data_IF_836580438122
#
_entry.id   IF_836580438122
#
_cell.length_a   1.000
_cell.length_b   1.000
_cell.length_c   1.000
_cell.angle_alpha   90.00
_cell.angle_beta   90.00
_cell.angle_gamma   90.00
#
_symmetry.space_group_name_H-M   'P 1'
#
loop_
_entity.id
_entity.type
_entity.pdbx_description
1 polymer ?
#
# COMPACT_ATOMS: atom_id res chain seq x y z
N UNK A 1 -1.91 -38.99 38.83
CA UNK A 1 -1.64 -38.13 37.40
C UNK A 1 -2.53 -37.21 36.77
N UNK A 2 -2.72 -36.24 36.75
CA UNK A 2 -3.64 -35.37 36.06
C UNK A 2 -3.11 -35.39 34.59
N UNK A 3 -3.94 -36.11 33.83
CA UNK A 3 -4.49 -35.46 32.62
C UNK A 3 -4.99 -34.44 32.08
N UNK A 4 -4.03 -33.43 31.69
CA UNK A 4 -4.32 -32.16 30.91
C UNK A 4 -5.30 -33.06 29.78
N UNK A 5 -6.52 -31.88 30.44
CA UNK A 5 -7.91 -32.45 29.14
C UNK A 5 -6.91 -31.16 28.27
N UNK A 6 -7.37 -32.18 26.75
CA UNK A 6 -6.72 -30.95 25.48
C UNK A 6 -7.58 -30.23 25.57
N UNK A 7 -7.10 -28.90 25.48
CA UNK A 7 -7.42 -27.78 24.89
C UNK A 7 -8.56 -27.69 24.71
N UNK A 8 -8.85 -28.53 23.22
CA UNK A 8 -9.45 -28.46 22.40
C UNK A 8 -11.09 -29.06 23.08
N UNK A 9 -11.60 -28.08 23.11
CA UNK A 9 -12.94 -28.20 24.41
C UNK A 9 -13.90 -29.71 23.54
N UNK A 10 -14.17 -30.85 24.25
CA UNK A 10 -15.31 -31.81 23.57
C UNK A 10 -16.82 -31.48 22.71
N UNK A 11 -16.72 -30.01 22.57
CA UNK A 11 -17.90 -28.92 22.35
C UNK A 11 -17.23 -29.08 20.83
N UNK A 12 -16.04 -28.78 20.48
CA UNK A 12 -15.71 -28.64 19.30
C UNK A 12 -15.13 -29.96 18.75
N UNK A 13 -14.92 -30.99 19.12
CA UNK A 13 -14.70 -32.30 18.49
C UNK A 13 -16.01 -33.06 18.13
N UNK A 14 -17.06 -32.25 18.79
CA UNK A 14 -18.72 -32.91 18.63
C UNK A 14 -19.24 -32.05 17.27
N UNK A 15 -18.54 -31.21 16.53
CA UNK A 15 -19.29 -30.58 15.97
C UNK A 15 -18.75 -31.17 14.77
N UNK A 16 -19.92 -31.89 13.68
CA UNK A 16 -19.97 -32.77 12.65
C UNK A 16 -19.30 -31.93 11.78
N UNK A 17 -18.13 -33.16 10.95
CA UNK A 17 -17.61 -32.13 9.57
C UNK A 17 -18.61 -31.74 8.39
N UNK A 18 -18.42 -30.72 8.01
CA UNK A 18 -19.23 -30.36 6.88
C UNK A 18 -19.25 -31.07 5.59
N UNK A 19 -20.63 -31.17 5.33
CA UNK A 19 -21.31 -31.99 4.32
C UNK A 19 -20.07 -32.21 3.35
N UNK A 20 -19.78 -31.28 2.90
CA UNK A 20 -18.73 -30.92 1.38
C UNK A 20 -17.69 -30.72 2.19
N UNK A 21 -16.81 -31.01 2.67
CA UNK A 21 -15.65 -31.09 3.10
C UNK A 21 -14.83 -32.46 2.16
N UNK A 22 -14.08 -32.16 1.71
CA UNK A 22 -12.81 -32.86 1.16
C UNK A 22 -11.79 -33.06 1.57
N UNK A 23 -11.74 -33.81 2.45
CA UNK A 23 -10.18 -34.54 2.76
C UNK A 23 -9.37 -34.20 1.97
N UNK A 24 -8.10 -33.25 2.12
CA UNK A 24 -6.68 -33.11 1.68
C UNK A 24 -6.55 -34.45 1.16
N UNK A 25 -6.16 -35.14 0.33
CA UNK A 25 -5.24 -36.23 0.01
C UNK A 25 -3.89 -36.24 0.04
N UNK A 26 -3.28 -36.45 1.28
CA UNK A 26 -1.38 -36.65 1.81
C UNK A 26 -0.62 -37.50 1.42
N UNK A 27 0.02 -37.42 0.53
CA UNK A 27 0.99 -38.45 0.22
C UNK A 27 1.89 -38.96 1.97
N UNK A 28 1.73 -40.07 2.06
CA UNK A 28 2.20 -40.44 3.39
C UNK A 28 4.30 -40.19 3.40
N UNK A 29 4.19 -39.93 4.31
CA UNK A 29 6.28 -39.43 4.64
C UNK A 29 6.64 -40.71 4.85
N UNK A 30 7.51 -41.26 4.47
CA UNK A 30 7.91 -42.22 4.17
C UNK A 30 9.49 -42.22 4.81
N UNK A 31 9.68 -41.18 5.00
CA UNK A 31 11.00 -40.91 6.23
C UNK A 31 12.41 -40.77 5.14
N UNK A 32 12.06 -41.02 3.82
CA UNK A 32 13.35 -41.31 3.16
C UNK A 32 13.30 -39.76 2.39
N UNK A 33 12.61 -38.80 2.15
CA UNK A 33 12.41 -37.89 1.76
C UNK A 33 12.62 -36.82 2.55
N UNK A 34 13.48 -35.21 2.63
CA UNK A 34 13.26 -34.26 2.89
C UNK A 34 11.90 -33.95 3.33
N UNK A 35 11.73 -33.54 4.93
CA UNK A 35 10.51 -33.43 5.50
C UNK A 35 9.60 -32.09 5.18
N UNK A 36 10.72 -30.82 4.41
CA UNK A 36 10.14 -29.39 4.25
C UNK A 36 10.01 -30.12 2.73
N UNK A 37 10.44 -30.64 2.19
CA UNK A 37 10.35 -30.77 0.75
C UNK A 37 8.99 -31.67 0.60
N UNK A 38 8.88 -32.75 1.59
CA UNK A 38 7.27 -33.65 1.33
C UNK A 38 6.33 -33.10 2.01
N UNK A 39 6.42 -31.79 2.47
CA UNK A 39 5.08 -30.85 3.12
C UNK A 39 4.84 -30.12 2.28
N UNK A 40 5.45 -29.40 1.02
CA UNK A 40 5.68 -28.93 -0.39
C UNK A 40 5.02 -29.68 -1.50
N UNK A 41 5.29 -30.51 -1.66
CA UNK A 41 4.75 -31.57 -2.88
C UNK A 41 3.23 -30.61 -3.29
N UNK A 42 2.70 -30.26 -2.35
CA UNK A 42 1.34 -29.67 -2.74
C UNK A 42 1.12 -28.10 -3.12
N UNK A 43 2.09 -27.32 -2.69
CA UNK A 43 1.85 -26.02 -2.64
C UNK A 43 1.89 -26.03 -4.46
N UNK A 44 0.83 -25.14 -4.75
CA UNK A 44 0.79 -24.93 -5.76
C UNK A 44 1.95 -23.66 -6.21
N UNK A 45 2.19 -24.12 -7.16
CA UNK A 45 3.58 -23.31 -7.78
C UNK A 45 2.67 -22.16 -8.43
N UNK A 46 3.35 -20.82 -7.65
CA UNK A 46 3.10 -19.89 -8.36
C UNK A 46 3.57 -19.21 -9.59
N UNK A 47 3.18 -18.69 -10.40
CA UNK A 47 3.18 -18.42 -11.81
C UNK A 47 3.05 -17.19 -11.85
N UNK A 48 3.22 -16.45 -13.08
CA UNK A 48 3.42 -14.95 -13.52
C UNK A 48 2.12 -14.10 -13.47
N UNK A 49 1.15 -14.76 -13.55
CA UNK A 49 -0.68 -14.76 -13.17
C UNK A 49 -0.43 -14.43 -11.59
N UNK A 50 0.29 -15.09 -10.55
CA UNK A 50 -0.09 -14.84 -9.40
C UNK A 50 0.63 -13.36 -9.13
N UNK A 51 1.64 -12.69 -9.93
CA UNK A 51 2.21 -11.55 -9.42
C UNK A 51 0.90 -10.48 -10.25
N UNK A 52 0.47 -10.67 -11.47
CA UNK A 52 -0.51 -9.49 -11.98
C UNK A 52 -1.84 -9.62 -11.39
N UNK A 53 -1.92 -10.85 -10.48
CA UNK A 53 -3.20 -10.04 -9.24
C UNK A 53 -2.64 -9.43 -7.73
N UNK A 54 -1.66 -9.60 -7.79
CA UNK A 54 -1.13 -8.82 -6.29
C UNK A 54 -1.35 -7.00 -7.22
N UNK A 55 -2.54 -6.66 -5.70
CA UNK A 55 -3.15 -5.22 -6.28
C UNK A 55 -2.52 -4.94 -5.07
N UNK A 56 -2.12 -3.18 -4.81
CA UNK A 56 -1.71 -2.58 -3.58
C UNK A 56 -2.99 -2.67 -3.18
N UNK A 57 -3.35 -2.41 -2.30
CA UNK A 57 -4.62 -1.93 -0.77
C UNK A 57 -4.64 -0.89 -0.59
N UNK A 58 -5.94 0.10 -0.79
CA UNK A 58 -6.17 1.62 -0.61
C UNK A 58 -5.50 2.18 0.48
N UNK A 59 -5.39 1.29 1.60
CA UNK A 59 -5.01 1.81 2.97
C UNK A 59 -3.15 0.84 3.04
N UNK A 60 -2.66 0.32 1.78
CA UNK A 60 -1.34 -0.51 2.06
C UNK A 60 -0.38 0.42 2.05
N UNK A 61 0.82 0.96 2.77
CA UNK A 61 2.08 1.61 2.41
C UNK A 61 2.49 1.07 1.06
N UNK A 62 3.13 2.12 0.50
CA UNK A 62 3.97 1.53 -0.95
C UNK A 62 5.28 0.52 -0.61
N UNK A 63 5.25 0.79 0.44
CA UNK A 63 6.62 -0.15 1.10
C UNK A 63 6.04 -1.89 1.38
N UNK A 64 5.25 -1.40 2.23
CA UNK A 64 4.49 -3.02 2.50
C UNK A 64 4.14 -4.04 0.98
N UNK A 65 3.68 -2.89 0.01
CA UNK A 65 3.40 -4.13 -1.14
C UNK A 65 4.07 -3.97 -1.75
N UNK A 66 5.17 -3.51 -2.05
CA UNK A 66 6.81 -3.46 -2.77
C UNK A 66 7.57 -5.10 -2.06
N UNK A 67 7.22 -5.25 -0.57
CA UNK A 67 7.78 -6.35 0.15
C UNK A 67 7.13 -7.85 -0.04
N UNK A 68 5.62 -7.48 -0.23
CA UNK A 68 4.82 -8.42 -0.53
C UNK A 68 5.51 -8.99 -2.10
N UNK A 69 4.94 -8.01 -2.87
CA UNK A 69 5.37 -7.90 -4.36
C UNK A 69 6.72 -8.79 -4.53
N UNK A 70 7.42 -8.68 -3.96
CA UNK A 70 9.34 -8.71 -4.04
C UNK A 70 9.11 -10.40 -3.44
N UNK A 71 8.62 -10.90 -1.78
CA UNK A 71 8.30 -12.14 -1.80
C UNK A 71 7.74 -13.26 -2.37
N UNK A 72 7.16 -12.48 -3.50
CA UNK A 72 6.02 -14.05 -4.48
C UNK A 72 6.39 -13.92 -5.50
N UNK A 73 8.01 -12.73 -6.25
CA UNK A 73 8.70 -12.57 -7.04
C UNK A 73 9.78 -13.80 -6.92
N UNK A 74 9.96 -13.96 -5.86
CA UNK A 74 11.28 -15.03 -5.55
C UNK A 74 10.92 -16.44 -5.20
N UNK A 75 9.16 -16.73 -5.39
CA UNK A 75 8.94 -18.08 -5.56
C UNK A 75 8.59 -18.59 -6.84
N UNK A 76 8.84 -17.46 -7.57
CA UNK A 76 8.48 -17.86 -9.64
C UNK A 76 9.69 -18.20 -9.83
N UNK A 77 9.85 -19.35 -10.51
CA UNK A 77 11.07 -19.70 -11.32
C UNK A 77 10.93 -18.92 -13.03
N UNK A 78 12.11 -18.79 -13.69
CA UNK A 78 12.11 -18.35 -14.77
C UNK A 78 11.20 -17.48 -15.13
N UNK A 79 10.87 -15.96 -14.48
CA UNK A 79 9.75 -15.06 -14.72
C UNK A 79 10.94 -14.26 -15.36
N UNK A 80 10.19 -13.48 -16.46
CA UNK A 80 10.33 -12.48 -17.86
C UNK A 80 10.27 -11.29 -17.08
N UNK A 81 11.15 -10.39 -16.93
CA UNK A 81 11.43 -8.86 -16.49
C UNK A 81 10.10 -8.53 -17.11
N UNK A 82 9.89 -8.08 -18.20
CA UNK A 82 8.65 -7.75 -18.87
C UNK A 82 7.23 -7.69 -17.66
N UNK A 83 7.27 -9.28 -17.80
CA UNK A 83 5.87 -10.03 -16.62
C UNK A 83 6.37 -9.03 -15.07
N UNK A 84 7.06 -9.25 -14.79
CA UNK A 84 7.54 -7.99 -13.47
C UNK A 84 7.41 -6.91 -13.55
N UNK A 85 7.46 -6.28 -14.46
CA UNK A 85 7.37 -4.59 -14.90
C UNK A 85 6.18 -4.38 -14.50
N UNK A 86 5.21 -5.05 -15.49
CA UNK A 86 3.73 -4.98 -16.01
C UNK A 86 2.85 -5.35 -14.82
N UNK A 87 3.23 -6.45 -13.76
CA UNK A 87 2.65 -6.89 -12.81
C UNK A 87 2.63 -5.42 -11.83
N UNK A 88 4.33 -5.21 -11.34
CA UNK A 88 4.44 -3.84 -10.92
C UNK A 88 3.35 -2.76 -10.98
N UNK A 89 3.53 -2.46 -12.55
CA UNK A 89 2.62 -1.41 -12.85
C UNK A 89 1.23 -1.36 -12.36
N UNK A 90 0.93 -2.36 -12.65
CA UNK A 90 -0.77 -3.16 -12.89
C UNK A 90 -1.02 -3.09 -11.15
N UNK A 91 -0.33 -3.62 -10.20
CA UNK A 91 -0.76 -3.92 -8.51
C UNK A 91 -0.63 -2.44 -7.94
N UNK A 92 0.39 -1.37 -8.37
CA UNK A 92 0.60 -0.30 -7.44
C UNK A 92 -0.31 1.02 -7.63
N UNK A 93 -0.49 1.41 -6.60
CA UNK A 93 -1.32 2.44 -6.26
C UNK A 93 -0.94 3.63 -6.54
N UNK A 94 0.72 3.94 -6.69
CA UNK A 94 1.60 4.94 -6.90
C UNK A 94 1.69 5.32 -8.56
N UNK A 95 0.47 6.58 -8.82
CA UNK A 95 0.90 7.44 -9.90
C UNK A 95 2.32 7.66 -10.26
N UNK A 96 2.75 8.42 -9.60
CA UNK A 96 3.99 8.78 -10.08
C UNK A 96 5.41 7.56 -10.71
N UNK A 97 4.90 6.47 -9.42
CA UNK A 97 5.75 5.55 -9.75
C UNK A 97 5.21 4.30 -10.77
N UNK A 98 4.11 4.16 -11.61
CA UNK A 98 3.69 3.74 -12.26
C UNK A 98 4.44 4.66 -13.91
N UNK A 99 4.16 5.72 -13.87
CA UNK A 99 4.39 7.00 -14.82
C UNK A 99 6.10 6.99 -15.05
N UNK A 100 6.65 6.79 -14.34
CA UNK A 100 8.37 6.61 -13.62
C UNK A 100 8.61 5.08 -14.48
N UNK A 101 7.89 3.82 -14.22
CA UNK A 101 8.42 2.54 -15.15
C UNK A 101 7.47 2.61 -16.39
N UNK A 102 6.69 3.16 -16.53
CA UNK A 102 6.46 3.64 -18.18
C UNK A 102 7.06 4.22 -18.99
N UNK A 103 7.70 5.08 -18.80
CA UNK A 103 9.01 6.04 -19.44
C UNK A 103 10.13 5.22 -19.28
N UNK A 104 10.54 4.71 -18.14
CA UNK A 104 11.73 3.91 -18.61
C UNK A 104 11.56 2.57 -17.42
N UNK A 105 11.53 1.89 -18.36
CA UNK A 105 11.15 0.40 -17.74
C UNK A 105 12.45 -0.58 -17.46
N UNK A 106 12.19 -0.95 -16.09
CA UNK A 106 13.51 -1.66 -15.88
C UNK A 106 13.71 -2.96 -16.04
N UNK A 107 15.00 -3.39 -16.32
CA UNK A 107 15.51 -4.65 -17.08
C UNK A 107 16.21 -5.69 -15.90
N UNK A 108 15.87 -4.79 -14.63
CA UNK A 108 16.33 -5.89 -13.85
C UNK A 108 15.65 -5.86 -12.39
N UNK A 109 15.41 -7.12 -12.01
CA UNK A 109 14.95 -6.51 -10.41
C UNK A 109 15.57 -5.85 -9.15
N UNK A 110 16.67 -5.33 -9.22
CA UNK A 110 17.65 -4.86 -8.48
C UNK A 110 17.18 -3.48 -8.79
N UNK A 111 16.83 -2.95 -10.35
CA UNK A 111 16.79 -1.35 -10.36
C UNK A 111 15.27 -1.00 -10.21
N UNK A 112 14.23 -2.06 -10.78
CA UNK A 112 13.25 -2.10 -10.07
C UNK A 112 13.27 -1.97 -8.58
N UNK A 113 13.27 -2.65 -7.67
CA UNK A 113 12.70 -2.26 -6.43
C UNK A 113 13.79 -1.19 -5.71
N UNK A 114 15.54 -0.88 -6.41
CA UNK A 114 15.58 0.05 -5.85
C UNK A 114 15.17 1.92 -6.38
N UNK A 115 14.28 1.71 -7.42
CA UNK A 115 13.25 2.41 -8.24
C UNK A 115 11.98 2.54 -7.33
N UNK A 116 11.68 1.78 -6.38
CA UNK A 116 10.46 1.30 -5.67
C UNK A 116 10.29 1.87 -4.57
N UNK A 117 11.97 2.05 -4.17
CA UNK A 117 12.63 2.28 -2.70
C UNK A 117 12.44 3.91 -2.70
N UNK A 118 13.32 4.84 -3.90
CA UNK A 118 12.79 6.43 -3.80
C UNK A 118 11.14 6.79 -3.68
N UNK A 119 10.43 5.89 -4.18
CA UNK A 119 9.13 6.17 -4.53
C UNK A 119 8.50 6.41 -3.05
N UNK A 120 8.86 5.20 -2.26
CA UNK A 120 8.79 4.73 -0.75
C UNK A 120 8.79 6.31 0.20
N UNK A 121 10.20 6.64 0.01
CA UNK A 121 10.55 7.43 0.78
C UNK A 121 10.22 8.83 0.05
N UNK A 122 9.97 9.11 -1.13
CA UNK A 122 9.08 10.28 -0.96
C UNK A 122 7.69 10.19 -0.36
N UNK A 123 6.97 9.34 -0.49
CA UNK A 123 5.86 8.71 0.42
C UNK A 123 5.62 9.12 1.67
N UNK A 124 6.60 8.64 2.36
CA UNK A 124 6.76 9.13 3.51
C UNK A 124 7.29 9.96 3.87
N UNK A 125 7.98 10.71 3.32
CA UNK A 125 8.23 12.47 3.32
C UNK A 125 7.30 13.65 3.08
N UNK A 126 5.83 12.92 2.73
CA UNK A 126 4.60 13.48 1.81
C UNK A 126 3.92 13.04 3.32
N UNK A 127 3.97 12.30 3.81
CA UNK A 127 3.09 11.95 5.34
C UNK A 127 3.73 12.88 5.94
N UNK A 128 4.59 13.14 6.18
CA UNK A 128 5.44 13.83 7.86
C UNK A 128 4.91 15.00 7.48
N UNK A 129 5.37 15.59 6.15
CA UNK A 129 4.84 17.21 5.67
C UNK A 129 3.59 17.65 5.89
N UNK A 130 2.81 16.39 5.52
CA UNK A 130 1.31 16.58 5.76
C UNK A 130 0.68 16.93 7.12
N UNK A 131 1.56 15.97 7.84
CA UNK A 131 0.99 15.84 9.48
C UNK A 131 1.39 17.04 10.05
N UNK A 132 2.06 17.43 9.85
CA UNK A 132 2.91 19.23 10.14
C UNK A 132 1.82 19.94 9.94
N UNK A 133 2.10 19.87 8.69
CA UNK A 133 0.72 21.46 7.78
C UNK A 133 -0.73 21.18 8.37
N UNK A 134 -1.18 19.79 8.87
CA UNK A 134 -2.37 19.36 9.73
C UNK A 134 -2.72 20.11 11.25
N UNK A 135 -1.24 20.15 11.86
CA UNK A 135 -1.06 20.32 13.03
C UNK A 135 -0.33 22.06 13.44
N UNK A 136 -0.40 22.92 11.90
CA UNK A 136 0.24 23.82 11.94
C UNK A 136 -1.28 24.89 12.05
N UNK A 137 -2.12 24.61 11.75
CA UNK A 137 -3.63 25.34 11.29
C UNK A 137 -4.39 26.06 13.40
N UNK A 138 -3.75 27.21 13.55
CA UNK A 138 -4.10 27.56 14.90
C UNK A 138 -5.03 28.56 14.33
N UNK A 139 -6.48 28.08 15.04
CA UNK A 139 -7.57 29.37 14.84
C UNK A 139 -7.01 30.64 14.23
N UNK A 140 -7.20 31.48 12.95
CA UNK A 140 -7.34 32.75 12.95
C UNK A 140 -9.08 32.52 12.03
N UNK A 141 -9.72 33.25 13.23
CA UNK A 141 -11.34 33.15 12.53
C UNK A 141 -12.12 33.84 13.96
N UNK A 142 -12.12 34.35 14.97
CA UNK A 142 -12.39 35.33 15.83
C UNK A 142 -12.36 36.28 16.89
N UNK A 143 -12.01 36.97 15.91
CA UNK A 143 -11.80 38.69 16.40
C UNK A 143 -11.94 39.27 15.32
N UNK A 144 -13.10 39.60 14.64
CA UNK A 144 -13.44 41.26 14.07
C UNK A 144 -15.03 41.51 14.57
N UNK A 145 -14.84 41.71 16.43
CA UNK A 145 -15.87 42.71 17.06
C UNK A 145 -15.57 44.26 16.53
N UNK A 146 -16.59 44.71 15.41
CA UNK A 146 -16.96 45.71 15.76
C UNK A 146 -16.89 46.86 16.56
N UNK A 147 -16.39 48.09 15.75
CA UNK A 147 -16.38 49.33 16.64
C UNK A 147 -14.89 50.04 16.39
N UNK A 148 -14.48 51.25 15.80
CA UNK A 148 -14.78 52.73 15.41
C UNK A 148 -14.70 53.34 14.60
N UNK A 149 -14.19 54.61 14.25
CA UNK A 149 -15.22 54.82 12.94
C UNK A 149 -13.98 55.77 12.02
N UNK A 150 -14.12 55.70 11.12
CA UNK A 150 -13.62 56.05 9.40
C UNK A 150 -13.01 57.57 10.07
N UNK A 151 -11.56 57.75 9.19
CA UNK A 151 -11.04 59.62 9.37
C UNK A 151 -11.59 60.03 8.06
N UNK A 152 -12.15 60.93 8.37
CA UNK A 152 -12.98 61.57 7.08
C UNK A 152 -11.74 62.62 6.62
N UNK A 153 -11.59 62.49 4.94
CA UNK A 153 -10.40 63.25 4.38
C UNK A 153 -11.09 64.17 3.70
N UNK A 154 -10.91 65.44 4.06
CA UNK A 154 -11.27 66.58 3.34
C UNK A 154 -9.92 67.37 3.03
N UNK A 155 -10.49 67.16 1.56
CA UNK A 155 -9.10 68.40 1.14
C UNK A 155 -9.16 68.45 -0.45
N UNK A 156 -10.06 69.34 -1.13
CA UNK A 156 -9.70 70.40 -1.71
C UNK A 156 -10.21 70.11 -3.57
N UNK A 157 -10.82 70.03 -4.05
CA UNK A 157 -11.70 70.14 -5.41
C UNK A 157 -11.76 71.65 -5.33
N UNK A 158 -11.19 72.17 -6.18
CA UNK A 158 -11.15 73.68 -7.21
C UNK A 158 -11.85 73.38 -8.42
N UNK A 159 -13.40 73.55 -8.14
CA UNK A 159 -13.67 73.75 -9.70
C UNK A 159 -13.37 75.75 -9.96
N UNK A 160 -13.15 75.39 -10.85
CA UNK A 160 -13.32 76.81 -12.03
C UNK A 160 -13.57 76.29 -13.13
N UNK A 161 -15.28 77.08 -13.11
CA UNK A 161 -16.06 76.42 -14.40
C UNK A 161 -15.81 77.75 -15.19
N UNK A 162 -16.18 77.77 -16.30
CA UNK A 162 -17.24 78.63 -17.41
C UNK A 162 -16.35 80.05 -17.48
N UNK A 163 -16.37 80.33 -19.07
CA UNK A 163 -17.24 80.02 -20.21
C UNK A 163 -16.86 81.09 -21.21
N UNK A 164 -16.79 80.27 -23.19
CA UNK A 164 -17.12 80.86 -23.84
C UNK A 164 -16.20 80.90 -24.99
#
# INVERSE_FOLDING_TARGET
>A
MVLEEDHFSLEVMAVPLPRDFKQPKMEKYDGSSDPVNHLSSKRVKKTAISLVQLAQDKDEPLKDFIARFNRVTLEIKDLQMSAVVTAMMSGTQSRLFKMSLSKNPSDTMHKLLRRGEKYVDAEEAYLITKSLKNRSEPEFNKRKTRGEPEPQNNRGKLTQDETK
#
